data_IF_091217962618
#
_entry.id   IF_091217962618
#
_cell.length_a   1.000
_cell.length_b   1.000
_cell.length_c   1.000
_cell.angle_alpha   90.00
_cell.angle_beta   90.00
_cell.angle_gamma   90.00
#
_symmetry.space_group_name_H-M   'P 1'
#
loop_
_entity.id
_entity.type
_entity.pdbx_description
1 polymer ?
#
# COMPACT_ATOMS: atom_id res chain seq x y z
N UNK A 1 -4.12 -60.77 -42.50
CA UNK A 1 -2.98 -59.69 -42.82
C UNK A 1 -4.05 -58.77 -41.34
N UNK A 2 -3.44 -58.71 -40.17
CA UNK A 2 -3.82 -57.53 -39.24
C UNK A 2 -2.93 -56.67 -39.23
N UNK A 3 -3.42 -54.97 -39.54
CA UNK A 3 -2.03 -54.18 -39.82
C UNK A 3 -2.50 -53.48 -38.21
N UNK A 4 -1.69 -53.39 -37.65
CA UNK A 4 -1.65 -52.40 -35.78
C UNK A 4 -1.38 -51.04 -36.28
N UNK A 5 -1.96 -50.35 -36.28
CA UNK A 5 -1.42 -48.96 -36.08
C UNK A 5 -1.97 -48.49 -34.87
N UNK A 6 -0.28 -47.80 -34.74
CA UNK A 6 -0.12 -47.52 -33.18
C UNK A 6 -0.20 -45.91 -33.36
N UNK A 7 -1.08 -45.61 -32.59
CA UNK A 7 -1.33 -43.89 -32.01
C UNK A 7 -0.31 -43.30 -31.63
N UNK A 8 0.59 -42.67 -31.59
CA UNK A 8 1.39 -41.84 -30.73
C UNK A 8 0.70 -40.76 -30.14
N UNK A 9 0.61 -40.63 -28.64
CA UNK A 9 -0.24 -39.87 -27.98
C UNK A 9 0.85 -39.21 -27.42
N UNK A 10 1.33 -37.35 -28.22
CA UNK A 10 1.99 -36.30 -27.24
C UNK A 10 1.23 -35.54 -25.94
N UNK A 11 1.46 -36.05 -24.84
CA UNK A 11 1.43 -35.25 -23.79
C UNK A 11 2.19 -34.26 -23.98
N UNK A 12 1.56 -32.83 -23.81
CA UNK A 12 1.66 -31.56 -23.70
C UNK A 12 1.98 -31.23 -22.13
N UNK A 13 3.12 -31.50 -21.77
CA UNK A 13 3.11 -30.82 -20.03
C UNK A 13 3.49 -29.56 -20.21
N UNK A 14 2.37 -28.93 -20.32
CA UNK A 14 2.24 -27.37 -19.79
C UNK A 14 3.56 -27.06 -18.82
N UNK A 15 4.81 -26.30 -18.78
CA UNK A 15 5.33 -25.83 -17.63
C UNK A 15 4.42 -24.60 -17.29
N UNK A 16 3.40 -24.56 -16.41
CA UNK A 16 3.38 -23.37 -15.39
C UNK A 16 4.39 -23.24 -14.98
N UNK A 17 4.92 -21.55 -15.44
CA UNK A 17 5.89 -21.01 -14.60
C UNK A 17 5.78 -20.03 -13.60
N UNK A 18 5.73 -20.96 -12.14
CA UNK A 18 5.30 -19.65 -11.55
C UNK A 18 6.34 -18.67 -10.89
N UNK A 19 6.50 -17.65 -11.40
CA UNK A 19 7.23 -16.49 -11.23
C UNK A 19 7.12 -16.99 -9.89
N UNK A 20 8.58 -16.66 -9.44
CA UNK A 20 8.94 -16.85 -7.97
C UNK A 20 9.10 -15.16 -7.91
N UNK A 21 8.45 -14.45 -7.37
CA UNK A 21 8.86 -12.93 -7.05
C UNK A 21 9.86 -12.98 -6.21
N UNK A 22 10.74 -12.08 -6.65
CA UNK A 22 12.54 -12.12 -6.23
C UNK A 22 12.09 -11.61 -4.84
N UNK A 23 12.99 -11.74 -4.00
CA UNK A 23 13.28 -10.43 -2.44
C UNK A 23 13.08 -8.73 -3.14
N UNK A 24 14.12 -8.80 -3.91
CA UNK A 24 14.07 -7.08 -5.05
C UNK A 24 13.12 -6.76 -5.54
N UNK A 25 12.09 -7.39 -6.10
CA UNK A 25 10.70 -7.31 -6.50
C UNK A 25 9.68 -7.23 -5.23
N UNK A 26 9.92 -7.64 -4.31
CA UNK A 26 8.89 -7.21 -2.75
C UNK A 26 9.64 -5.95 -1.89
N UNK A 27 10.55 -6.18 -2.20
CA UNK A 27 11.30 -5.11 -1.05
C UNK A 27 10.76 -3.31 -2.13
N UNK A 28 10.65 -3.34 -3.23
CA UNK A 28 10.17 -2.12 -4.34
C UNK A 28 8.51 -2.24 -4.54
N UNK A 29 7.54 -3.10 -4.22
CA UNK A 29 5.98 -3.11 -4.60
C UNK A 29 5.59 -1.80 -3.95
N UNK A 30 5.94 -0.57 -3.03
CA UNK A 30 5.54 0.07 -2.92
C UNK A 30 6.27 1.45 -3.16
N UNK A 31 6.93 1.27 -4.34
CA UNK A 31 8.17 2.85 -5.07
C UNK A 31 6.60 3.51 -6.13
N UNK A 32 5.23 2.80 -6.81
CA UNK A 32 4.39 3.40 -6.95
C UNK A 32 4.06 4.99 -6.17
N UNK A 33 4.09 4.46 -4.95
CA UNK A 33 3.94 5.99 -4.33
C UNK A 33 5.07 6.64 -4.02
N UNK A 34 6.44 6.54 -4.62
CA UNK A 34 6.93 7.84 -4.80
C UNK A 34 7.06 8.92 -5.97
N UNK A 35 6.91 10.21 -5.24
CA UNK A 35 6.94 11.32 -6.04
C UNK A 35 6.21 12.68 -5.31
N UNK A 36 6.53 13.82 -5.71
CA UNK A 36 5.80 14.93 -5.18
C UNK A 36 4.33 14.93 -5.91
N UNK A 37 3.03 14.98 -4.51
CA UNK A 37 1.85 15.22 -4.85
C UNK A 37 1.39 16.30 -4.31
N UNK A 38 -0.14 16.70 -5.18
CA UNK A 38 -1.51 17.34 -4.16
C UNK A 38 -2.22 16.29 -3.80
N UNK A 39 -2.65 16.49 -2.81
CA UNK A 39 -3.73 15.74 -1.99
C UNK A 39 -5.13 16.06 -2.08
N UNK A 40 -5.87 15.77 -2.93
CA UNK A 40 -7.35 15.87 -2.91
C UNK A 40 -8.39 15.30 -1.93
N UNK A 41 -9.45 15.48 -1.34
CA UNK A 41 -10.70 14.18 -1.25
C UNK A 41 -10.71 13.70 -2.35
N UNK A 42 -11.03 12.57 -2.08
CA UNK A 42 -11.33 11.13 -3.24
C UNK A 42 -12.70 11.66 -3.90
N UNK A 43 -12.77 11.88 -5.26
CA UNK A 43 -13.94 11.77 -5.91
C UNK A 43 -14.15 13.18 -6.02
N UNK A 44 -13.05 14.73 -5.78
CA UNK A 44 -14.18 15.75 -5.29
C UNK A 44 -12.44 16.30 -6.24
N UNK A 45 -12.44 17.88 -6.38
CA UNK A 45 -11.70 19.46 -6.58
C UNK A 45 -10.67 19.95 -5.48
N UNK A 46 -11.10 19.46 -3.91
CA UNK A 46 -10.88 20.09 -2.81
C UNK A 46 -9.68 19.58 -2.48
N UNK A 47 -8.50 20.16 -2.63
CA UNK A 47 -6.87 20.48 -2.45
C UNK A 47 -7.06 20.63 -0.80
N UNK A 48 -6.81 19.75 -0.42
CA UNK A 48 -6.68 19.15 1.44
C UNK A 48 -5.07 19.33 2.17
N UNK A 49 -4.08 19.09 0.82
CA UNK A 49 -2.50 18.36 1.20
C UNK A 49 -1.16 18.85 -0.12
N UNK A 50 -0.49 18.96 0.40
CA UNK A 50 1.02 18.16 -0.58
C UNK A 50 1.17 16.92 0.52
N UNK A 51 2.32 16.21 -0.06
CA UNK A 51 3.18 15.37 0.21
C UNK A 51 4.13 14.69 -0.82
N UNK A 52 5.06 14.51 -0.09
CA UNK A 52 6.47 13.90 -0.63
C UNK A 52 7.13 13.01 0.13
N UNK A 53 6.98 12.20 -1.04
CA UNK A 53 7.04 10.43 -0.79
C UNK A 53 9.03 10.39 -1.46
N UNK A 54 9.83 9.75 -0.50
CA UNK A 54 11.27 10.01 -1.25
C UNK A 54 11.88 8.61 -0.85
N UNK A 55 12.41 8.07 -1.91
CA UNK A 55 12.85 6.57 -1.60
C UNK A 55 14.08 6.70 -0.55
N UNK A 56 14.57 6.10 0.43
CA UNK A 56 15.90 6.78 1.62
C UNK A 56 16.45 5.02 1.47
N UNK A 57 17.58 5.35 1.92
CA UNK A 57 18.30 4.04 2.17
C UNK A 57 18.67 3.53 0.73
N UNK A 58 19.43 4.00 -0.25
CA UNK A 58 19.51 3.31 -1.23
C UNK A 58 18.13 2.44 -2.14
N UNK A 59 16.57 2.87 -1.81
CA UNK A 59 15.62 2.17 -1.84
C UNK A 59 15.78 0.87 -0.53
N UNK A 60 16.03 0.36 0.80
CA UNK A 60 15.33 -0.10 1.05
C UNK A 60 14.00 0.69 2.23
N UNK A 61 13.70 1.57 1.81
CA UNK A 61 12.64 2.15 2.23
C UNK A 61 11.94 3.51 1.51
N UNK A 62 11.12 4.16 2.13
CA UNK A 62 10.29 5.16 1.47
C UNK A 62 9.97 6.37 2.89
N UNK A 63 10.01 7.27 2.58
CA UNK A 63 9.71 8.52 3.42
C UNK A 63 8.60 9.17 2.61
N UNK A 64 7.34 9.55 3.45
CA UNK A 64 6.50 10.69 3.66
C UNK A 64 6.63 12.08 4.42
N UNK A 65 6.48 12.74 3.63
CA UNK A 65 6.66 14.07 4.17
C UNK A 65 5.07 14.84 3.48
N UNK A 66 3.47 14.86 4.97
CA UNK A 66 2.63 15.49 4.91
C UNK A 66 2.40 16.80 4.94
N UNK A 67 1.87 17.37 4.50
CA UNK A 67 1.85 19.11 5.09
C UNK A 67 0.09 19.17 4.16
N UNK A 68 -0.77 19.40 5.02
CA UNK A 68 -2.47 20.50 5.07
C UNK A 68 -1.68 21.52 4.56
N UNK A 69 -2.67 22.05 3.57
CA UNK A 69 -2.83 23.35 2.80
C UNK A 69 -3.87 24.52 3.98
N UNK A 70 -4.87 23.47 4.39
CA UNK A 70 -5.53 24.81 4.92
C UNK A 70 -5.73 24.33 6.98
N UNK A 71 -4.49 23.81 7.08
CA UNK A 71 -4.43 24.16 8.77
C UNK A 71 -3.13 23.87 9.13
N UNK A 72 -2.81 23.57 10.10
CA UNK A 72 -0.94 23.31 10.43
C UNK A 72 -0.45 22.04 10.17
N UNK A 73 -2.02 21.28 10.28
CA UNK A 73 -1.22 19.58 10.18
C UNK A 73 -0.27 19.28 9.53
N UNK A 74 0.41 18.10 10.09
CA UNK A 74 1.47 17.52 9.53
C UNK A 74 1.60 16.40 10.07
N UNK A 75 2.18 15.49 9.12
CA UNK A 75 2.63 14.08 9.33
C UNK A 75 3.76 13.43 9.14
N UNK A 76 4.28 12.26 9.14
CA UNK A 76 5.72 11.57 8.39
C UNK A 76 5.38 10.70 8.31
N UNK A 77 6.00 9.54 7.66
CA UNK A 77 5.62 7.56 7.57
C UNK A 77 6.98 7.25 7.36
N UNK A 78 7.51 6.31 8.27
CA UNK A 78 8.59 5.66 7.23
C UNK A 78 8.44 4.02 6.98
N UNK A 79 8.27 3.61 5.64
CA UNK A 79 7.79 2.05 5.34
C UNK A 79 8.93 1.23 4.67
N UNK A 80 9.21 0.05 5.38
CA UNK A 80 10.03 -0.53 4.75
C UNK A 80 9.58 -1.85 4.61
N UNK A 81 9.79 -2.74 3.47
CA UNK A 81 9.93 -4.36 3.90
C UNK A 81 10.84 -5.14 4.36
N UNK A 82 10.20 -5.57 5.53
CA UNK A 82 10.75 -6.78 6.56
C UNK A 82 10.58 -8.15 5.81
N UNK A 83 12.10 -8.42 5.51
CA UNK A 83 12.48 -9.63 4.37
C UNK A 83 12.18 -10.74 5.31
N UNK A 84 12.43 -10.95 6.85
CA UNK A 84 12.81 -11.85 7.98
C UNK A 84 11.12 -12.04 8.11
N UNK A 85 10.37 -10.94 8.13
CA UNK A 85 8.79 -11.39 8.48
C UNK A 85 7.80 -11.44 7.44
N UNK A 86 8.76 -11.18 5.97
CA UNK A 86 7.94 -11.11 4.65
C UNK A 86 6.46 -10.11 4.63
N UNK A 87 6.43 -8.84 5.36
CA UNK A 87 5.44 -8.35 5.20
C UNK A 87 6.40 -6.80 5.39
N UNK A 88 5.71 -5.65 4.85
CA UNK A 88 5.54 -4.58 4.62
C UNK A 88 5.18 -3.94 6.17
N UNK A 89 5.88 -2.67 6.79
CA UNK A 89 6.29 -1.99 7.95
C UNK A 89 5.93 -0.62 7.91
N UNK A 90 4.73 -0.34 8.50
CA UNK A 90 4.88 1.88 7.94
C UNK A 90 5.13 2.33 9.71
N UNK A 91 5.90 2.64 10.15
CA UNK A 91 5.80 3.58 11.22
C UNK A 91 5.19 5.26 11.00
N UNK A 92 4.13 5.34 11.67
CA UNK A 92 3.84 6.81 10.99
C UNK A 92 3.38 7.68 12.75
N UNK A 93 3.57 9.24 12.28
CA UNK A 93 3.82 9.71 13.54
C UNK A 93 3.50 11.23 12.79
N UNK A 94 2.46 11.85 13.72
CA UNK A 94 1.62 13.18 13.31
C UNK A 94 2.17 14.33 14.74
N UNK A 95 1.76 15.57 14.41
CA UNK A 95 1.82 16.65 15.05
C UNK A 95 0.51 16.77 16.22
N UNK A 96 -0.40 15.78 16.13
CA UNK A 96 -1.17 15.45 17.19
C UNK A 96 -0.69 14.84 17.99
N UNK A 97 0.68 13.78 17.86
CA UNK A 97 1.26 13.20 18.76
C UNK A 97 0.42 11.77 18.25
N UNK A 98 -0.11 11.41 17.01
CA UNK A 98 -1.03 10.04 17.18
C UNK A 98 0.21 9.42 16.79
N UNK A 99 0.77 8.14 17.09
CA UNK A 99 1.53 7.02 16.30
C UNK A 99 0.98 5.59 15.69
N UNK A 100 1.33 5.51 14.55
CA UNK A 100 0.78 4.40 13.87
C UNK A 100 2.02 3.14 13.57
N UNK A 101 1.77 1.66 14.26
CA UNK A 101 2.94 1.24 13.89
C UNK A 101 1.97 -0.50 12.60
N UNK A 102 2.05 0.23 11.73
CA UNK A 102 1.05 -0.90 10.72
C UNK A 102 2.22 -1.64 10.04
N UNK A 103 1.04 -3.17 9.68
CA UNK A 103 1.72 -4.09 8.76
C UNK A 103 1.07 -4.96 7.55
N UNK A 104 1.77 -5.44 6.68
CA UNK A 104 1.13 -6.08 5.63
C UNK A 104 1.48 -5.77 4.15
N UNK A 105 1.15 -6.09 3.21
CA UNK A 105 1.77 -6.02 2.30
C UNK A 105 1.09 -5.78 1.01
N UNK A 106 1.66 -6.22 -0.31
CA UNK A 106 0.76 -5.52 -1.43
C UNK A 106 0.02 -7.10 -2.13
N UNK A 107 -0.83 -6.67 -2.68
CA UNK A 107 -1.73 -7.87 -3.23
C UNK A 107 -2.73 -7.29 -4.07
N UNK A 108 -3.31 -7.34 -4.55
CA UNK A 108 -4.05 -7.12 -5.99
C UNK A 108 -3.93 -5.87 -6.53
N UNK A 109 -2.75 -5.34 -6.75
CA UNK A 109 -2.22 -4.08 -7.36
C UNK A 109 -2.95 -2.72 -6.20
N UNK A 110 -2.29 -3.32 -4.58
CA UNK A 110 -2.88 -2.12 -3.48
C UNK A 110 -2.01 -2.88 -2.58
N UNK A 111 -1.79 -1.26 -2.31
CA UNK A 111 -0.77 -2.10 -0.78
C UNK A 111 -1.40 -1.86 0.27
N UNK A 112 -1.74 -2.38 1.18
CA UNK A 112 -2.69 -2.70 2.53
C UNK A 112 -2.03 -3.08 3.79
N UNK A 113 -1.99 -2.13 4.39
CA UNK A 113 -1.34 -2.21 6.20
C UNK A 113 -2.35 -2.38 7.08
N UNK A 114 -2.30 -2.56 8.16
CA UNK A 114 -3.06 -2.61 8.71
C UNK A 114 -2.35 -2.54 10.88
N UNK A 115 -2.99 -2.20 11.66
CA UNK A 115 -2.86 -2.78 13.24
C UNK A 115 -4.21 -2.59 13.58
N UNK A 116 -3.73 -3.19 15.40
CA UNK A 116 -4.74 -2.90 16.36
C UNK A 116 -3.95 -2.26 17.37
N UNK A 117 -5.18 -1.24 17.94
CA UNK A 117 -4.78 -0.39 19.21
C UNK A 117 -5.60 -0.70 20.33
N UNK A 118 -5.16 -1.50 21.61
CA UNK A 118 -6.33 -1.41 22.44
C UNK A 118 -6.77 0.07 23.05
N UNK A 119 -7.96 0.76 23.21
CA UNK A 119 -7.98 1.05 23.42
C UNK A 119 -9.51 1.52 24.95
N UNK A 120 -9.47 2.41 25.85
CA UNK A 120 -10.15 2.19 27.14
C UNK A 120 -11.68 1.21 26.49
N UNK A 121 -12.53 1.75 25.27
CA UNK A 121 -13.89 1.37 25.02
C UNK A 121 -13.99 0.07 24.34
N UNK A 122 -12.15 -0.65 24.02
CA UNK A 122 -11.77 -1.53 23.09
C UNK A 122 -11.04 -1.41 22.25
N UNK A 123 -10.84 -2.49 21.62
CA UNK A 123 -10.25 -2.78 20.27
C UNK A 123 -10.44 -2.08 19.07
N UNK A 124 -9.51 -0.75 18.58
CA UNK A 124 -9.73 -0.14 17.62
C UNK A 124 -8.64 -1.21 16.42
N UNK A 125 -9.27 -1.29 15.29
CA UNK A 125 -8.44 -1.57 13.98
C UNK A 125 -8.20 -0.64 13.02
N UNK A 126 -7.04 -0.24 12.92
CA UNK A 126 -6.61 0.33 11.76
C UNK A 126 -6.57 -0.40 9.91
N UNK A 127 -6.74 0.20 9.16
CA UNK A 127 -6.58 -0.52 7.37
C UNK A 127 -6.27 1.00 6.90
N UNK A 128 -5.34 0.77 6.21
CA UNK A 128 -4.80 1.99 5.24
C UNK A 128 -4.38 1.19 4.09
N UNK A 129 -4.97 1.55 2.83
CA UNK A 129 -4.62 1.22 1.27
C UNK A 129 -4.37 2.50 0.66
N UNK A 130 -3.53 1.59 -0.03
CA UNK A 130 -2.46 3.08 -1.27
C UNK A 130 -2.71 1.97 -2.68
N UNK A 131 -3.36 2.52 -3.71
CA UNK A 131 -3.77 1.96 -4.42
C UNK A 131 -3.43 2.95 -6.07
N UNK A 132 -2.20 2.10 -6.98
CA UNK A 132 -2.49 3.03 -7.83
C UNK A 132 -3.61 3.35 -9.15
N UNK A 133 -3.95 4.55 -9.06
CA UNK A 133 -5.37 4.75 -9.92
C UNK A 133 -5.00 4.64 -11.66
N UNK A 134 -3.77 4.68 -11.66
CA UNK A 134 -2.95 5.13 -13.06
C UNK A 134 -1.56 5.28 -12.59
N UNK A 135 -0.83 6.09 -13.75
CA UNK A 135 0.69 5.97 -13.47
C UNK A 135 1.23 7.57 -12.15
N UNK A 136 -0.12 8.30 -12.49
CA UNK A 136 -0.37 9.92 -11.84
C UNK A 136 -0.96 9.57 -11.05
N UNK A 137 -1.53 8.79 -10.57
CA UNK A 137 -2.96 9.47 -9.16
C UNK A 137 -2.57 7.81 -8.84
N UNK A 138 -2.39 8.30 -7.06
CA UNK A 138 -2.38 7.04 -6.13
C UNK A 138 -3.72 7.57 -5.50
N UNK A 139 -4.76 6.76 -5.13
CA UNK A 139 -6.07 6.51 -3.68
C UNK A 139 -4.96 5.91 -2.91
N UNK A 140 -5.42 6.54 -1.73
CA UNK A 140 -5.03 6.53 -0.33
C UNK A 140 -6.16 6.22 0.75
N UNK A 141 -6.67 5.30 1.19
CA UNK A 141 -7.66 5.58 2.19
C UNK A 141 -7.73 4.45 3.56
N UNK A 142 -7.97 5.24 4.64
CA UNK A 142 -7.82 4.81 6.19
C UNK A 142 -8.75 5.09 6.35
N UNK A 143 -8.92 3.52 6.55
CA UNK A 143 -10.81 3.10 7.12
C UNK A 143 -10.39 2.84 8.55
N UNK A 144 -11.32 2.65 10.03
CA UNK A 144 -11.30 2.53 10.99
C UNK A 144 -12.31 1.32 11.06
N UNK A 145 -11.96 0.33 12.89
CA UNK A 145 -13.41 -0.89 13.07
C UNK A 145 -13.24 -0.85 14.14
N UNK A 146 -14.27 -0.43 15.20
CA UNK A 146 -14.43 -0.57 16.80
C UNK A 146 -14.95 -2.16 16.84
N UNK A 147 -15.57 -2.86 16.17
CA UNK A 147 -16.11 -3.55 16.12
C UNK A 147 -15.35 -5.41 15.54
N UNK A 148 -14.46 -5.41 15.51
CA UNK A 148 -13.58 -6.72 15.54
C UNK A 148 -13.90 -6.80 13.77
N UNK A 149 -13.98 -5.76 13.05
CA UNK A 149 -14.07 -5.69 11.19
C UNK A 149 -15.29 -6.26 10.89
N UNK A 150 -15.95 -5.81 11.32
CA UNK A 150 -17.65 -5.60 11.10
C UNK A 150 -17.90 -5.12 10.14
N UNK A 151 -17.48 -3.72 10.73
CA UNK A 151 -18.35 -2.59 10.16
C UNK A 151 -16.56 -1.69 10.07
N UNK A 152 -16.71 -0.30 9.28
CA UNK A 152 -15.31 0.06 8.74
C UNK A 152 -15.90 1.82 8.21
N UNK A 153 -15.61 2.06 9.13
CA UNK A 153 -15.51 3.76 8.74
C UNK A 153 -14.82 4.85 8.05
N UNK A 154 -14.85 5.50 7.27
CA UNK A 154 -13.51 6.31 6.85
C UNK A 154 -12.62 7.46 7.31
N UNK A 155 -12.06 7.18 7.71
CA UNK A 155 -11.06 7.99 8.57
C UNK A 155 -10.37 9.38 7.79
N UNK A 156 -9.90 9.15 6.34
CA UNK A 156 -9.69 9.62 5.33
C UNK A 156 -9.48 8.73 3.55
N UNK A 157 -9.95 9.65 3.02
CA UNK A 157 -9.16 9.21 1.40
C UNK A 157 -9.29 10.40 0.65
N UNK A 158 -7.87 9.93 0.21
CA UNK A 158 -7.14 10.53 -0.39
C UNK A 158 -7.30 10.45 -1.94
N UNK A 159 -6.97 11.68 -2.66
CA UNK A 159 -6.73 11.11 -4.25
C UNK A 159 -5.52 12.22 -4.40
N UNK A 160 -3.81 11.02 -4.23
CA UNK A 160 -2.80 11.88 -4.81
C UNK A 160 -2.68 12.15 -6.19
N UNK A 161 -2.10 13.16 -6.58
CA UNK A 161 -1.85 13.46 -8.08
C UNK A 161 -0.63 13.88 -8.44
N UNK A 162 0.10 13.42 -8.76
CA UNK A 162 1.43 13.98 -9.28
C UNK A 162 1.65 15.16 -10.13
N UNK A 163 2.59 16.08 -8.73
CA UNK A 163 2.85 17.39 -9.23
C UNK A 163 3.52 17.03 -10.56
N UNK A 164 3.21 17.46 -11.71
CA UNK A 164 4.05 18.14 -12.84
C UNK A 164 5.15 18.63 -12.61
N UNK A 165 6.54 18.56 -13.12
CA UNK A 165 7.35 19.50 -13.05
C UNK A 165 7.53 20.18 -14.79
#
# INVERSE_FOLDING_TARGET
>A
MLRFTAYLVFLLISNASFSQETSIQKERQFDFWIGDWEVYTFQTDSLVGKSKITSILNGKGIKEEYASINTSYQGTSLNTYNSKREHWEQYYIDITGLVLHLYGGFKENTMCLMNQVVMEEGMLLNRITWQPLDHEEVRQRWTQSSDNGKTWIVIFDGRYRKTQL
#
